data_IF_590092191596
#
_entry.id   IF_590092191596
#
_cell.length_a   1.000
_cell.length_b   1.000
_cell.length_c   1.000
_cell.angle_alpha   90.00
_cell.angle_beta   90.00
_cell.angle_gamma   90.00
#
_symmetry.space_group_name_H-M   'P 1'
#
loop_
_entity.id
_entity.type
_entity.pdbx_description
1 polymer ?
#
# COMPACT_ATOMS: atom_id res chain seq x y z
N UNK A 1 -6.11 2.72 -1.06
CA UNK A 1 -6.50 4.32 -0.87
C UNK A 1 -7.72 5.76 -1.36
N UNK A 2 -8.26 5.54 -0.44
CA UNK A 2 -9.34 6.22 -1.42
C UNK A 2 -8.60 7.58 -2.36
N UNK A 3 -9.49 8.04 -3.66
CA UNK A 3 -9.19 8.81 -4.17
C UNK A 3 -8.85 10.75 -3.40
N UNK A 4 -9.97 10.50 -2.88
CA UNK A 4 -9.79 12.24 -1.48
C UNK A 4 -8.55 11.91 -1.10
N UNK A 5 -8.09 11.22 -0.44
CA UNK A 5 -6.39 11.25 0.12
C UNK A 5 -5.57 10.68 -0.77
N UNK A 6 -5.30 10.25 -1.82
CA UNK A 6 -4.46 10.51 -2.91
C UNK A 6 -4.24 11.89 -3.75
N UNK A 7 -5.41 12.22 -3.85
CA UNK A 7 -5.18 13.91 -4.45
C UNK A 7 -4.44 14.73 -3.37
N UNK A 8 -5.03 14.95 -1.87
CA UNK A 8 -4.68 15.66 -0.86
C UNK A 8 -3.64 15.20 -0.67
N UNK A 9 -2.67 14.41 -0.38
CA UNK A 9 -1.34 14.03 -0.38
C UNK A 9 -0.36 13.85 -1.27
N UNK A 10 -1.25 14.33 -2.42
CA UNK A 10 -0.20 14.64 -4.15
C UNK A 10 0.44 13.58 -4.28
N UNK A 11 0.28 12.19 -3.97
CA UNK A 11 0.70 10.84 -4.96
C UNK A 11 0.87 11.07 -5.99
N UNK A 12 2.66 10.93 -6.86
CA UNK A 12 2.39 10.91 -8.38
C UNK A 12 1.98 9.59 -9.36
N UNK A 13 1.51 9.79 -9.50
CA UNK A 13 0.42 9.19 -10.77
C UNK A 13 1.63 8.31 -11.69
N UNK A 14 0.95 6.93 -11.95
CA UNK A 14 2.12 6.27 -12.40
C UNK A 14 1.38 5.88 -13.61
N UNK A 15 1.68 5.29 -14.77
CA UNK A 15 1.17 4.78 -16.37
C UNK A 15 0.64 3.24 -15.84
N UNK A 16 0.60 2.80 -14.89
CA UNK A 16 0.18 1.37 -14.56
C UNK A 16 -1.17 1.12 -13.85
N UNK A 17 -1.68 0.43 -14.48
CA UNK A 17 -3.19 -0.23 -14.13
C UNK A 17 -3.14 -1.58 -13.45
N UNK A 18 -3.40 -1.97 -12.15
CA UNK A 18 -3.71 -3.39 -12.04
C UNK A 18 -4.71 -3.81 -11.43
N UNK A 19 -5.07 -5.08 -11.87
CA UNK A 19 -6.12 -5.92 -11.61
C UNK A 19 -6.29 -6.39 -10.17
N UNK A 20 -6.84 -6.09 -9.03
CA UNK A 20 -6.68 -6.47 -8.36
C UNK A 20 -7.95 -7.77 -7.73
N UNK A 21 -7.47 -9.17 -6.63
CA UNK A 21 -9.00 -9.93 -6.61
C UNK A 21 -8.52 -9.59 -5.28
N UNK A 22 -9.89 -9.15 -4.61
CA UNK A 22 -10.67 -9.09 -3.80
C UNK A 22 -11.07 -10.02 -2.51
N UNK A 23 -11.39 -9.84 -1.42
CA UNK A 23 -11.25 -11.02 -0.31
C UNK A 23 -13.14 -11.49 -0.89
N UNK A 24 -13.73 -11.00 -1.32
CA UNK A 24 -15.14 -11.08 -1.73
C UNK A 24 -15.08 -11.49 -2.93
N UNK A 25 -14.04 -11.92 -3.61
CA UNK A 25 -13.61 -12.40 -5.06
C UNK A 25 -14.29 -11.41 -6.17
N UNK A 26 -14.38 -10.41 -5.79
CA UNK A 26 -14.78 -8.86 -7.11
C UNK A 26 -13.08 -8.69 -7.23
N UNK A 27 -12.83 -8.95 -8.83
CA UNK A 27 -12.21 -8.12 -9.71
C UNK A 27 -12.09 -6.41 -9.68
N UNK A 28 -11.40 -5.67 -9.08
CA UNK A 28 -11.24 -4.26 -9.49
C UNK A 28 -10.01 -3.79 -10.33
N UNK A 29 -10.03 -3.41 -11.20
CA UNK A 29 -8.82 -2.58 -12.05
C UNK A 29 -8.93 -1.29 -11.16
N UNK A 30 -7.68 -1.26 -10.99
CA UNK A 30 -7.23 0.20 -9.43
C UNK A 30 -5.18 0.42 -10.81
N UNK A 31 -5.28 1.74 -10.66
CA UNK A 31 -4.51 2.45 -10.88
C UNK A 31 -3.24 2.49 -10.06
N UNK A 32 -2.42 2.41 -10.40
CA UNK A 32 -0.87 2.55 -9.29
C UNK A 32 -0.21 3.97 -9.00
N UNK A 33 -0.04 4.05 -7.93
CA UNK A 33 0.68 5.60 -7.46
C UNK A 33 1.87 5.32 -7.12
N UNK A 34 2.62 5.75 -6.81
CA UNK A 34 4.32 6.23 -6.07
C UNK A 34 4.21 6.63 -4.97
N UNK A 35 4.38 6.18 -3.37
CA UNK A 35 4.80 7.46 -2.56
C UNK A 35 6.06 6.87 -2.03
N UNK A 36 6.68 7.74 -1.22
CA UNK A 36 7.81 7.53 -0.52
C UNK A 36 7.12 7.14 1.71
N UNK A 37 7.39 6.13 1.98
CA UNK A 37 6.90 5.41 3.44
C UNK A 37 7.61 5.33 4.29
N UNK A 38 7.55 5.86 5.31
CA UNK A 38 8.24 5.79 6.51
C UNK A 38 7.69 5.04 7.50
N UNK A 39 8.45 3.31 7.55
CA UNK A 39 8.01 2.46 9.26
C UNK A 39 8.95 1.51 9.86
N UNK A 40 8.97 2.01 11.14
CA UNK A 40 9.63 0.69 11.88
C UNK A 40 11.08 1.29 11.85
N UNK A 41 11.39 2.53 11.70
CA UNK A 41 12.42 3.36 11.48
C UNK A 41 13.26 3.36 9.86
N UNK A 42 12.66 2.80 8.89
CA UNK A 42 12.63 2.56 7.68
C UNK A 42 12.21 3.46 6.71
N UNK A 43 12.62 3.73 5.86
CA UNK A 43 12.17 4.40 4.62
C UNK A 43 12.08 4.02 2.95
N UNK A 44 11.47 4.16 2.33
CA UNK A 44 11.50 3.82 1.07
C UNK A 44 9.90 4.00 0.26
N UNK A 45 10.64 3.93 -1.06
CA UNK A 45 9.50 4.22 -1.95
C UNK A 45 8.38 2.75 -2.41
N UNK A 46 7.24 3.29 -2.78
CA UNK A 46 6.07 1.98 -1.89
C UNK A 46 4.88 2.12 -3.52
N UNK A 47 4.21 0.97 -4.29
CA UNK A 47 3.11 1.52 -4.86
C UNK A 47 1.90 1.54 -3.44
N UNK A 48 1.07 2.69 -4.67
CA UNK A 48 -0.33 2.90 -3.47
C UNK A 48 -1.62 2.26 -4.90
N UNK A 49 -2.41 1.90 -4.44
CA UNK A 49 -3.63 1.20 -5.51
C UNK A 49 -4.50 2.25 -4.89
N UNK A 50 -4.85 2.70 -6.11
CA UNK A 50 -6.25 3.85 -5.71
C UNK A 50 -7.25 2.72 -5.58
N UNK A 51 -8.50 2.68 -4.78
CA UNK A 51 -9.61 1.95 -4.32
C UNK A 51 -10.58 2.52 -2.97
N UNK A 52 -11.69 2.42 -3.25
CA UNK A 52 -12.10 3.20 -2.19
C UNK A 52 -12.34 2.03 -1.18
N UNK A 53 -12.01 2.39 0.35
CA UNK A 53 -11.93 1.65 1.36
C UNK A 53 -11.71 2.61 2.26
N UNK A 54 -12.63 1.82 3.54
CA UNK A 54 -13.06 2.43 4.68
C UNK A 54 -11.36 2.73 5.62
N UNK A 55 -10.57 1.97 5.55
CA UNK A 55 -9.35 2.06 6.46
C UNK A 55 -7.87 1.51 4.86
N UNK A 56 -7.08 2.45 4.63
CA UNK A 56 -6.22 1.71 4.19
C UNK A 56 -5.19 0.43 4.77
N UNK A 57 -4.67 -0.39 3.95
CA UNK A 57 -3.94 -1.05 4.83
C UNK A 57 -2.54 -1.38 3.51
N UNK A 58 -1.45 -1.58 4.87
CA UNK A 58 -0.29 -2.04 3.71
C UNK A 58 -0.41 -3.37 3.44
N UNK A 59 0.29 -3.48 2.09
CA UNK A 59 0.18 -4.74 1.70
C UNK A 59 1.98 -4.92 1.84
N UNK A 60 2.01 -6.40 1.54
CA UNK A 60 3.41 -7.41 1.71
C UNK A 60 4.45 -6.98 0.96
N UNK A 61 4.27 -6.00 -0.16
CA UNK A 61 4.90 -5.75 -1.10
C UNK A 61 5.91 -4.51 -0.90
N UNK A 62 4.95 -3.60 0.27
CA UNK A 62 5.74 -2.23 1.07
C UNK A 62 6.35 -2.60 2.29
N UNK A 63 6.00 -3.76 2.96
CA UNK A 63 6.89 -4.77 3.72
C UNK A 63 8.07 -4.74 3.53
N UNK A 64 7.80 -5.36 2.30
CA UNK A 64 9.60 -6.19 1.81
C UNK A 64 10.12 -5.25 1.50
N UNK A 65 9.64 -4.49 0.63
CA UNK A 65 10.30 -2.93 0.40
C UNK A 65 11.13 -2.50 1.34
N UNK A 66 10.66 -2.39 2.36
CA UNK A 66 11.18 -1.49 3.51
C UNK A 66 11.76 -2.62 4.14
N UNK A 67 11.91 -4.06 4.29
CA UNK A 67 12.57 -4.89 4.43
C UNK A 67 12.00 -5.03 6.11
N UNK A 68 10.16 -5.27 6.02
CA UNK A 68 9.86 -5.36 7.40
C UNK A 68 8.33 -6.29 7.22
N UNK A 69 8.77 -7.13 8.70
CA UNK A 69 7.62 -8.05 8.57
C UNK A 69 6.57 -7.70 9.83
N UNK A 70 5.26 -8.44 9.47
CA UNK A 70 4.86 -8.02 10.85
C UNK A 70 4.74 -9.64 11.72
N UNK A 71 5.31 -9.09 13.42
CA UNK A 71 5.05 -10.64 14.08
C UNK A 71 3.59 -11.00 14.84
N UNK A 72 3.26 -12.08 14.19
CA UNK A 72 1.71 -12.57 14.08
C UNK A 72 0.98 -12.67 15.32
N UNK A 73 1.94 -12.69 16.26
CA UNK A 73 1.52 -12.82 17.67
C UNK A 73 1.49 -12.18 18.47
N UNK A 74 2.23 -10.47 18.17
CA UNK A 74 2.08 -9.41 18.84
C UNK A 74 1.48 -7.81 17.50
N UNK A 75 1.88 -8.07 16.37
CA UNK A 75 1.45 -7.68 15.60
C UNK A 75 2.32 -6.24 15.48
N UNK A 76 3.72 -6.09 16.06
CA UNK A 76 4.31 -4.97 15.96
C UNK A 76 5.36 -5.38 14.87
N UNK A 77 6.04 -4.50 14.07
CA UNK A 77 7.09 -4.94 12.67
C UNK A 77 8.21 -5.25 13.27
N UNK A 78 8.91 -6.13 12.80
CA UNK A 78 10.21 -6.61 12.90
C UNK A 78 10.69 -5.95 11.75
N UNK A 79 11.80 -5.87 11.82
CA UNK A 79 13.40 -5.91 10.95
C UNK A 79 13.31 -7.37 10.61
N UNK A 80 13.67 -7.24 8.96
CA UNK A 80 14.45 -9.11 8.21
C UNK A 80 15.47 -8.82 7.89
#
# INVERSE_FOLDING_TARGET
>A
MDPETISGIGLHETPFEVELTLADKRKAKVKLYLAEVEAGGRRGSVFVAELDVATPIMGAYALETLGLKPDPTTGRLEIV
#
